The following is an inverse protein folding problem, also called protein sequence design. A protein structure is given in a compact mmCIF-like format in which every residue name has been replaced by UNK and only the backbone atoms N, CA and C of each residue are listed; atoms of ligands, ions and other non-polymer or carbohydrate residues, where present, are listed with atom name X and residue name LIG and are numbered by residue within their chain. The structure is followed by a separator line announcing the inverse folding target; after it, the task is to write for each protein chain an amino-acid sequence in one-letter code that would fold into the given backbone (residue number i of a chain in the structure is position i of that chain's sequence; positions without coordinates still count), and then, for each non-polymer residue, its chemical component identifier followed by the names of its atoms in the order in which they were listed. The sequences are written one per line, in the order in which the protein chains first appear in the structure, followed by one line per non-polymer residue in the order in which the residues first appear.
data_IF_849204357771
#
_entry.id   IF_849204357771
#
_cell.length_a   1.000
_cell.length_b   1.000
_cell.length_c   1.000
_cell.angle_alpha   90.00
_cell.angle_beta   90.00
_cell.angle_gamma   90.00
#
_symmetry.space_group_name_H-M   'P 1'
#
loop_
_entity.id
_entity.type
_entity.pdbx_description
1 polymer ?
#
# COMPACT_ATOMS: atom_id res chain seq x y z
N UNK A 1 -27.11 -6.50 -16.03
CA UNK A 1 -26.50 -5.28 -15.06
C UNK A 1 -25.31 -6.15 -14.43
N UNK A 2 -24.33 -5.66 -15.23
CA UNK A 2 -22.70 -6.52 -15.04
C UNK A 2 -21.91 -5.39 -14.92
N UNK A 3 -21.95 -4.32 -14.28
CA UNK A 3 -21.11 -3.62 -14.01
C UNK A 3 -19.95 -3.09 -12.33
N UNK A 4 -20.41 -4.38 -11.67
CA UNK A 4 -19.60 -4.19 -10.09
C UNK A 4 -18.83 -4.96 -9.67
N UNK A 5 -18.34 -5.69 -10.50
CA UNK A 5 -17.15 -6.32 -10.36
C UNK A 5 -15.79 -5.68 -10.03
N UNK A 6 -15.64 -4.90 -10.88
CA UNK A 6 -13.60 -3.84 -10.99
C UNK A 6 -13.45 -3.60 -9.23
N UNK A 7 -14.62 -3.00 -8.87
CA UNK A 7 -14.44 -2.22 -7.97
C UNK A 7 -13.66 -2.80 -6.41
N UNK A 8 -14.85 -4.39 -6.77
CA UNK A 8 -13.98 -5.16 -5.27
C UNK A 8 -12.78 -5.45 -5.50
N UNK A 9 -12.46 -5.97 -6.64
CA UNK A 9 -10.92 -6.58 -6.77
C UNK A 9 -9.97 -5.55 -6.54
N UNK A 10 -10.38 -4.25 -6.99
CA UNK A 10 -9.61 -3.28 -7.11
C UNK A 10 -9.52 -2.34 -5.30
N UNK A 11 -9.99 -2.56 -4.78
CA UNK A 11 -10.13 -2.53 -3.46
C UNK A 11 -9.75 -3.08 -2.45
N UNK A 12 -9.72 -5.00 -3.31
CA UNK A 12 -8.58 -5.89 -2.38
C UNK A 12 -7.40 -5.83 -2.61
N UNK A 13 -6.95 -5.24 -3.62
CA UNK A 13 -5.66 -5.65 -3.99
C UNK A 13 -5.34 -4.68 -3.09
N UNK A 14 -5.60 -3.39 -3.08
CA UNK A 14 -5.59 -1.89 -1.75
C UNK A 14 -4.84 -2.45 -0.56
N UNK A 15 -6.04 -3.52 -0.06
CA UNK A 15 -5.93 -3.85 1.22
C UNK A 15 -4.92 -4.80 1.08
N UNK A 16 -4.58 -5.53 0.00
CA UNK A 16 -3.59 -6.73 0.10
C UNK A 16 -2.11 -5.50 0.03
N UNK A 17 -1.67 -4.22 -0.99
CA UNK A 17 -0.71 -3.80 -0.17
C UNK A 17 -0.17 -3.10 0.76
N UNK A 18 -1.81 -2.57 1.75
CA UNK A 18 -1.22 -2.02 2.80
C UNK A 18 -1.11 -2.94 3.53
N UNK A 19 -1.99 -4.56 3.54
CA UNK A 19 -1.38 -5.49 4.47
C UNK A 19 0.45 -6.03 4.43
N UNK A 20 0.32 -6.17 3.46
CA UNK A 20 2.00 -6.24 3.00
C UNK A 20 2.83 -5.34 3.70
N UNK A 21 2.87 -3.89 3.61
CA UNK A 21 3.39 -3.20 4.39
C UNK A 21 3.66 -3.18 5.30
N UNK A 22 2.28 -3.28 6.29
CA UNK A 22 1.95 -3.10 7.89
C UNK A 22 2.57 -4.43 8.27
N UNK A 23 2.96 -5.74 7.28
CA UNK A 23 3.43 -7.27 7.68
C UNK A 23 4.67 -6.88 7.79
N UNK A 24 5.40 -5.75 7.10
CA UNK A 24 6.67 -5.44 6.79
C UNK A 24 7.15 -4.38 7.58
N UNK A 25 6.52 -4.53 8.65
CA UNK A 25 6.72 -2.97 9.60
C UNK A 25 6.93 -1.50 9.33
N UNK A 26 6.45 -1.65 7.85
CA UNK A 26 6.83 -0.01 6.87
C UNK A 26 5.95 0.68 7.55
N UNK A 27 6.23 1.43 8.51
CA UNK A 27 5.44 2.63 9.31
C UNK A 27 6.19 4.35 9.34
N UNK A 28 7.20 4.01 9.07
CA UNK A 28 8.45 5.30 9.03
C UNK A 28 9.54 5.03 7.96
N UNK A 29 9.50 6.22 7.46
CA UNK A 29 11.13 6.26 6.84
C UNK A 29 11.77 5.50 6.73
N UNK A 30 12.56 5.72 7.93
CA UNK A 30 13.24 4.16 8.31
C UNK A 30 13.01 2.40 8.33
N UNK A 31 11.59 2.47 8.37
CA UNK A 31 11.17 1.12 7.53
C UNK A 31 10.95 0.91 6.77
N UNK A 32 10.57 2.11 5.90
CA UNK A 32 10.28 1.62 4.41
C UNK A 32 10.74 0.48 3.87
N UNK A 33 10.32 0.16 2.93
CA UNK A 33 10.48 -1.44 1.94
C UNK A 33 10.42 -0.88 0.43
N UNK A 34 11.06 -1.48 -0.06
CA UNK A 34 11.23 -1.47 -1.75
C UNK A 34 9.83 -2.46 -1.95
N UNK A 35 9.21 -2.35 -3.36
CA UNK A 35 8.29 -2.74 -4.05
C UNK A 35 8.50 -4.55 -4.34
N UNK A 36 9.93 -4.83 -4.78
CA UNK A 36 10.79 -5.50 -4.36
C UNK A 36 10.55 -6.74 -3.04
N UNK A 37 10.49 -6.04 -1.94
CA UNK A 37 10.76 -6.92 -1.06
C UNK A 37 9.11 -7.20 -0.18
N UNK A 38 8.34 -6.52 -1.11
CA UNK A 38 6.67 -6.60 -0.57
C UNK A 38 6.23 -7.41 -2.04
N UNK A 39 7.32 -8.29 -2.45
CA UNK A 39 7.12 -8.53 -3.99
C UNK A 39 5.53 -9.01 -4.86
N UNK A 40 5.33 -7.45 -4.72
CA UNK A 40 4.51 -6.88 -5.54
C UNK A 40 4.33 -6.86 -7.33
N UNK A 41 2.68 -7.97 -7.12
CA UNK A 41 2.57 -8.14 -9.43
C UNK A 41 2.29 -6.69 -9.67
N UNK A 42 2.61 -6.63 -10.79
CA UNK A 42 2.10 -5.50 -12.02
C UNK A 42 0.98 -4.87 -11.50
N UNK A 43 -0.40 -5.39 -11.16
CA UNK A 43 -1.18 -5.08 -10.54
C UNK A 43 -1.22 -3.80 -9.72
N UNK A 44 -0.74 -4.69 -8.78
CA UNK A 44 -0.18 -4.37 -7.26
C UNK A 44 0.49 -3.24 -7.39
N UNK A 45 1.47 -3.14 -7.83
CA UNK A 45 2.07 -1.42 -8.41
C UNK A 45 1.12 -0.36 -8.59
N UNK A 46 0.34 -1.14 -9.82
CA UNK A 46 -0.34 -0.08 -10.30
C UNK A 46 -1.13 0.95 -9.11
N UNK A 47 -1.85 -0.29 -8.63
CA UNK A 47 -2.74 0.14 -7.16
C UNK A 47 -2.06 0.86 -6.12
N UNK A 48 -0.79 0.39 -5.88
CA UNK A 48 0.22 1.64 -4.85
C UNK A 48 0.47 2.65 -5.13
N UNK A 49 0.49 3.11 -6.81
CA UNK A 49 0.73 4.51 -7.02
C UNK A 49 -0.83 5.19 -6.38
N UNK A 50 -1.66 4.43 -7.06
CA UNK A 50 -3.19 5.34 -6.59
C UNK A 50 -3.25 5.25 -5.28
N UNK A 51 -2.46 4.70 -4.14
CA UNK A 51 -2.38 4.47 -2.96
C UNK A 51 -1.81 6.07 -2.61
N UNK A 52 -0.12 6.15 -2.80
CA UNK A 52 -0.14 7.16 -2.88
C UNK A 52 -0.21 8.56 -3.23
N UNK A 53 -1.25 8.20 -4.29
CA UNK A 53 -2.10 9.67 -4.61
C UNK A 53 -3.34 9.85 -3.65
N UNK A 54 -3.53 8.86 -2.91
CA UNK A 54 -4.47 8.70 -2.04
C UNK A 54 -4.11 9.71 -0.83
N UNK A 55 -2.64 9.65 -0.46
CA UNK A 55 -2.15 10.17 0.60
C UNK A 55 -2.07 9.25 1.64
N UNK A 56 -2.30 7.48 1.28
CA UNK A 56 -2.61 6.33 2.12
C UNK A 56 -0.82 5.26 2.24
N UNK A 57 -0.04 5.72 1.42
CA UNK A 57 1.18 5.24 1.38
C UNK A 57 1.82 6.57 1.21
N UNK A 58 3.41 6.63 1.75
CA UNK A 58 4.29 7.26 1.26
C UNK A 58 5.61 6.77 0.63
N UNK A 59 5.49 7.61 -0.04
CA UNK A 59 7.30 7.04 -1.06
C UNK A 59 8.42 7.97 -0.51
N UNK A 60 9.22 6.93 0.01
CA UNK A 60 10.72 8.26 0.07
C UNK A 60 11.21 8.70 -1.02
N UNK A 61 12.18 9.28 -1.17
CA UNK A 61 13.36 9.72 -2.09
C UNK A 61 13.90 8.65 -2.50
N UNK A 62 14.33 7.38 -1.89
CA UNK A 62 14.95 6.87 -2.40
C UNK A 62 13.96 5.00 -3.11
N UNK A 63 13.28 5.87 -3.16
CA UNK A 63 11.94 4.70 -4.23
C UNK A 63 11.66 4.05 -3.08
N UNK A 64 11.65 3.33 -1.52
CA UNK A 64 10.89 3.03 -0.57
C UNK A 64 9.47 3.56 -0.55
N UNK A 65 8.73 2.57 0.20
CA UNK A 65 7.44 2.65 0.50
C UNK A 65 7.07 2.60 2.04
N UNK A 66 6.23 3.74 2.47
CA UNK A 66 5.70 3.17 3.55
C UNK A 66 4.41 3.86 4.38
N UNK A 67 3.72 3.05 4.96
CA UNK A 67 2.07 3.35 5.31
C UNK A 67 2.42 4.41 6.88
N UNK A 68 1.91 5.64 6.76
CA UNK A 68 1.81 6.43 7.86
C UNK A 68 0.98 5.54 8.52
N UNK A 69 1.41 5.27 9.67
CA UNK A 69 0.27 4.30 10.34
C UNK A 69 -0.32 5.83 10.75
N UNK A 70 -1.34 5.57 10.58
CA UNK A 70 -2.84 6.78 11.46
C UNK A 70 -3.55 5.36 12.49
N UNK A 71 -2.19 4.95 13.50
CA UNK A 71 -2.62 4.06 14.75
C UNK A 71 -3.58 4.82 15.36
N UNK A 72 -4.29 5.37 15.02
CA UNK A 72 -5.05 5.94 16.22
C UNK A 72 -5.62 5.24 17.17
N UNK A 73 -5.39 4.11 17.45
CA UNK A 73 -5.78 3.10 18.54
C UNK A 73 -5.11 2.45 19.34
N UNK A 74 -4.20 2.82 19.79
CA UNK A 74 -3.86 2.54 21.43
C UNK A 74 -4.12 3.67 21.65
N UNK A 75 -5.71 3.70 22.91
CA UNK A 75 -6.10 4.21 23.78
C UNK A 75 -5.78 2.92 24.84
#
# INVERSE_FOLDING_TARGET
MAESMPLLIAAQIRRKCLKKLKEAKAYCPGTAVTMDQLKLDWLEKRHLKILIKKKKVVETGDGRYYVEGQDKNHC
#
